data_IF_015879678026
#
_entry.id   IF_015879678026
#
_cell.length_a   1.000
_cell.length_b   1.000
_cell.length_c   1.000
_cell.angle_alpha   90.00
_cell.angle_beta   90.00
_cell.angle_gamma   90.00
#
_symmetry.space_group_name_H-M   'P 1'
#
loop_
_entity.id
_entity.type
_entity.pdbx_description
1 polymer ?
#
# COMPACT_ATOMS: atom_id res chain seq x y z
N UNK A 1 30.14 32.10 2.17
CA UNK A 1 29.58 30.79 2.58
C UNK A 1 30.67 29.95 3.11
N UNK A 2 31.44 29.40 4.23
CA UNK A 2 32.02 28.58 4.46
C UNK A 2 31.40 26.94 4.52
N UNK A 3 31.88 26.08 3.63
CA UNK A 3 31.57 25.16 3.59
C UNK A 3 31.79 24.81 4.92
N UNK A 4 30.86 24.50 6.00
CA UNK A 4 31.21 23.53 6.87
C UNK A 4 31.60 21.98 6.52
N UNK A 5 32.62 21.71 6.93
CA UNK A 5 32.84 19.91 5.82
C UNK A 5 32.08 18.99 6.96
N UNK A 6 31.57 17.97 7.34
CA UNK A 6 30.89 16.90 7.38
C UNK A 6 31.73 16.31 8.15
N UNK A 7 31.77 15.92 9.28
CA UNK A 7 33.25 15.05 10.41
C UNK A 7 33.06 13.84 9.45
N UNK A 8 34.15 13.15 9.34
CA UNK A 8 34.40 11.88 8.60
C UNK A 8 33.49 11.10 9.47
N UNK A 9 32.90 10.16 8.18
CA UNK A 9 31.51 9.27 9.20
C UNK A 9 33.01 8.15 10.22
N UNK A 10 32.39 7.94 11.28
CA UNK A 10 32.88 7.00 12.12
C UNK A 10 31.83 5.95 12.48
N UNK A 11 31.85 4.65 11.97
CA UNK A 11 30.77 3.53 12.09
C UNK A 11 31.11 2.70 13.63
N UNK A 12 29.84 2.69 13.87
CA UNK A 12 29.99 1.87 15.38
C UNK A 12 28.79 0.56 15.32
N UNK A 13 29.59 -0.52 15.81
CA UNK A 13 28.66 -1.61 15.68
C UNK A 13 27.34 -1.53 17.20
N UNK A 14 25.98 -2.13 15.82
CA UNK A 14 24.71 -1.46 16.88
C UNK A 14 24.63 -3.37 17.82
N UNK A 15 25.26 -3.97 17.64
CA UNK A 15 26.01 -5.04 18.63
C UNK A 15 27.46 -5.91 18.40
N UNK A 16 27.84 -6.51 19.65
CA UNK A 16 28.62 -7.28 19.42
C UNK A 16 28.71 -8.13 18.30
N UNK A 17 30.17 -8.63 17.29
CA UNK A 17 29.92 -9.31 16.23
C UNK A 17 30.69 -10.33 16.65
N UNK A 18 30.49 -11.82 16.20
CA UNK A 18 31.43 -12.76 16.86
C UNK A 18 31.34 -13.28 15.11
N UNK A 19 32.83 -13.58 14.60
CA UNK A 19 33.56 -14.54 13.43
C UNK A 19 33.29 -15.74 13.85
N UNK A 20 32.48 -16.86 13.64
CA UNK A 20 32.85 -17.94 13.76
C UNK A 20 34.38 -18.45 13.38
N UNK A 21 35.10 -19.00 13.66
CA UNK A 21 36.33 -19.62 13.26
C UNK A 21 35.94 -20.37 12.37
N UNK A 22 36.34 -19.87 11.11
CA UNK A 22 36.66 -20.77 9.24
C UNK A 22 37.25 -21.74 9.71
N UNK A 23 36.79 -23.12 9.41
CA UNK A 23 37.39 -24.08 9.04
C UNK A 23 37.89 -24.15 7.64
N UNK A 24 38.83 -23.25 7.31
CA UNK A 24 39.37 -23.02 6.03
C UNK A 24 41.01 -23.22 5.90
N UNK A 25 41.03 -22.95 4.70
CA UNK A 25 42.60 -22.77 4.70
C UNK A 25 43.32 -21.56 5.48
N UNK A 26 44.62 -21.70 5.41
CA UNK A 26 45.50 -20.56 6.54
C UNK A 26 45.16 -19.27 6.24
N UNK A 27 44.95 -18.78 4.85
CA UNK A 27 44.47 -17.71 4.20
C UNK A 27 43.07 -16.77 4.38
N UNK A 28 41.80 -18.38 4.61
CA UNK A 28 40.74 -17.66 4.88
C UNK A 28 40.81 -17.33 6.91
N UNK A 29 41.94 -18.07 7.53
CA UNK A 29 41.61 -17.73 8.97
C UNK A 29 42.95 -16.50 9.29
N UNK A 30 43.54 -16.43 8.91
CA UNK A 30 44.53 -14.89 8.30
C UNK A 30 42.86 -13.50 8.28
N UNK A 31 42.43 -13.66 7.20
CA UNK A 31 41.18 -13.19 6.76
C UNK A 31 40.54 -12.69 7.82
N UNK A 32 40.10 -14.06 8.46
CA UNK A 32 39.31 -13.85 9.45
C UNK A 32 39.72 -13.09 10.83
N UNK A 33 41.32 -13.32 11.16
CA UNK A 33 41.42 -12.51 12.42
C UNK A 33 41.36 -10.95 11.99
N UNK A 34 42.14 -10.50 10.59
CA UNK A 34 41.63 -9.27 10.07
C UNK A 34 40.45 -8.50 9.97
N UNK A 35 39.59 -9.33 10.01
CA UNK A 35 38.24 -8.71 9.73
C UNK A 35 37.35 -8.47 11.41
N UNK A 36 38.21 -9.48 12.21
CA UNK A 36 37.50 -9.37 13.28
C UNK A 36 38.27 -7.99 13.74
N UNK A 37 39.09 -8.19 13.63
CA UNK A 37 40.63 -6.87 14.58
C UNK A 37 39.47 -5.60 14.29
N UNK A 38 39.52 -5.91 12.74
CA UNK A 38 38.93 -3.87 12.07
C UNK A 38 37.46 -4.09 12.68
N UNK A 39 36.50 -4.97 13.05
CA UNK A 39 35.40 -4.42 13.48
C UNK A 39 35.46 -4.42 15.02
N UNK A 40 36.47 -5.06 15.68
CA UNK A 40 36.36 -3.96 17.28
C UNK A 40 36.66 -2.48 16.72
N UNK A 41 37.04 -2.00 15.74
CA UNK A 41 37.74 -0.71 16.09
C UNK A 41 36.23 -0.16 15.06
N UNK A 42 35.51 -0.39 14.97
CA UNK A 42 34.02 0.11 14.55
C UNK A 42 33.30 0.55 15.91
N UNK A 43 33.67 1.60 16.70
CA UNK A 43 33.30 1.50 17.87
C UNK A 43 32.60 3.35 17.81
N UNK A 44 32.34 3.93 17.20
CA UNK A 44 32.10 5.25 16.83
C UNK A 44 33.28 6.51 17.17
N UNK A 45 34.15 6.08 17.29
CA UNK A 45 35.51 7.21 18.03
C UNK A 45 36.53 6.97 16.60
N UNK A 46 36.48 5.84 15.88
CA UNK A 46 37.69 5.96 14.80
C UNK A 46 37.21 5.72 13.69
N UNK A 47 37.64 7.32 12.79
CA UNK A 47 37.00 6.87 11.37
C UNK A 47 38.02 6.14 10.33
N UNK A 48 37.17 5.86 8.87
CA UNK A 48 37.91 4.83 8.02
C UNK A 48 39.24 5.30 7.49
N UNK A 49 39.92 6.35 8.20
CA UNK A 49 41.31 6.57 7.26
C UNK A 49 41.93 6.30 8.86
N UNK A 50 41.58 6.43 10.00
CA UNK A 50 42.33 6.13 10.89
C UNK A 50 42.27 4.25 11.31
N UNK A 51 41.42 3.58 10.80
CA UNK A 51 41.11 2.24 10.55
C UNK A 51 41.93 1.43 10.06
N UNK A 52 41.91 2.04 8.52
CA UNK A 52 42.79 1.69 7.19
C UNK A 52 44.28 1.91 7.59
N UNK A 53 44.85 2.99 8.55
CA UNK A 53 46.25 2.92 8.95
C UNK A 53 46.70 2.27 9.59
N UNK A 54 45.55 1.88 11.03
CA UNK A 54 46.05 0.70 12.10
C UNK A 54 45.80 -0.99 11.52
N UNK A 55 45.21 -0.98 10.07
CA UNK A 55 45.36 -2.19 9.51
C UNK A 55 45.04 -1.95 7.87
N UNK A 56 46.21 -2.07 7.60
CA UNK A 56 46.82 -1.78 6.09
C UNK A 56 46.51 -2.40 4.85
N UNK A 57 46.35 -3.86 5.37
CA UNK A 57 45.91 -5.04 5.00
C UNK A 57 44.40 -5.06 4.39
N UNK A 58 43.40 -4.12 4.67
CA UNK A 58 41.60 -3.50 4.58
C UNK A 58 42.58 -2.30 4.13
N UNK A 59 42.35 -2.18 2.95
CA UNK A 59 42.25 -0.82 2.14
C UNK A 59 41.31 -0.33 2.29
N UNK A 60 41.33 1.24 2.00
CA UNK A 60 40.19 2.00 2.32
C UNK A 60 39.05 1.92 1.57
N UNK A 61 39.39 1.34 -0.03
CA UNK A 61 37.86 0.88 -0.47
C UNK A 61 37.13 -0.24 0.08
N UNK A 62 37.73 -1.27 0.46
CA UNK A 62 37.47 -2.85 1.26
C UNK A 62 36.48 -1.87 2.69
N UNK A 63 36.76 -0.98 3.26
CA UNK A 63 36.23 -0.53 4.48
C UNK A 63 35.12 0.36 3.74
N UNK A 64 35.18 1.24 3.14
CA UNK A 64 33.85 1.93 2.74
C UNK A 64 33.13 0.51 2.21
N UNK A 65 33.45 -0.60 0.91
CA UNK A 65 32.69 -1.52 1.17
C UNK A 65 32.10 -2.69 2.43
N UNK A 66 32.94 -2.49 2.73
CA UNK A 66 32.23 -3.35 4.21
C UNK A 66 31.29 -2.64 5.18
N UNK A 67 31.59 -1.28 5.18
CA UNK A 67 30.88 -0.28 6.35
C UNK A 67 29.21 0.11 5.35
N UNK A 68 29.58 0.11 4.08
CA UNK A 68 28.20 -0.05 3.13
C UNK A 68 27.27 -1.58 3.15
N UNK A 69 28.46 -2.22 3.15
CA UNK A 69 27.32 -3.61 3.33
C UNK A 69 26.50 -3.72 4.83
N UNK A 70 27.21 -3.62 5.89
CA UNK A 70 26.86 -3.39 7.15
C UNK A 70 25.76 -2.54 7.73
N UNK A 71 26.23 -1.56 7.35
CA UNK A 71 24.78 -0.31 7.17
C UNK A 71 23.61 -0.75 6.64
N UNK A 72 23.82 -1.69 5.37
CA UNK A 72 22.24 -1.84 4.67
C UNK A 72 22.03 -2.97 5.56
N UNK A 73 22.74 -3.75 6.20
CA UNK A 73 22.23 -4.71 7.37
C UNK A 73 21.89 -4.31 8.27
N UNK A 74 22.02 -3.19 8.39
CA UNK A 74 21.77 -2.70 10.14
C UNK A 74 22.55 -3.18 10.99
N UNK A 75 23.49 -3.39 10.41
CA UNK A 75 24.41 -3.70 11.30
C UNK A 75 25.68 -2.37 12.10
N UNK A 76 25.58 -1.68 11.59
CA UNK A 76 26.58 0.08 11.82
C UNK A 76 25.26 1.04 12.18
N UNK A 77 25.67 1.89 13.31
CA UNK A 77 25.16 3.30 13.55
C UNK A 77 26.59 4.06 13.46
N UNK A 78 26.42 4.76 12.14
CA UNK A 78 27.34 5.95 12.07
C UNK A 78 26.27 6.63 12.44
N UNK A 79 26.60 7.74 12.79
CA UNK A 79 26.12 9.56 13.26
C UNK A 79 25.70 10.18 12.09
N UNK A 80 26.05 9.30 10.21
CA UNK A 80 25.83 9.75 9.28
C UNK A 80 24.09 10.19 9.01
N UNK A 81 24.18 11.52 8.63
CA UNK A 81 22.62 11.97 8.69
C UNK A 81 21.91 10.99 7.49
N UNK A 82 20.92 10.01 8.23
CA UNK A 82 20.08 9.44 7.06
C UNK A 82 19.06 10.45 6.38
N UNK A 83 19.62 10.32 4.55
CA UNK A 83 18.29 11.59 3.74
C UNK A 83 16.84 11.17 4.32
N UNK A 84 16.28 11.46 5.20
CA UNK A 84 15.13 11.64 5.39
C UNK A 84 14.02 12.30 5.55
N UNK A 85 12.41 12.29 5.22
CA UNK A 85 11.60 13.50 4.78
C UNK A 85 10.25 13.10 5.72
N UNK A 86 9.52 14.35 6.15
CA UNK A 86 8.37 14.23 6.80
C UNK A 86 7.27 13.25 6.22
N UNK A 87 6.68 12.44 7.17
CA UNK A 87 5.86 12.14 6.29
C UNK A 87 4.35 12.25 6.02
N UNK A 88 4.35 13.65 6.02
CA UNK A 88 3.28 14.83 5.62
C UNK A 88 3.60 15.70 3.96
N UNK A 89 5.23 15.51 4.05
CA UNK A 89 5.56 15.76 2.82
C UNK A 89 5.61 14.50 1.61
N UNK A 90 5.81 12.97 2.05
CA UNK A 90 5.99 12.22 1.21
C UNK A 90 4.63 11.77 1.03
N UNK A 91 3.26 11.67 1.39
CA UNK A 91 2.35 11.25 0.84
C UNK A 91 1.77 12.38 0.01
N UNK A 92 1.95 13.71 0.20
CA UNK A 92 1.56 14.52 -0.83
C UNK A 92 2.14 14.08 -2.63
N UNK A 93 3.61 14.11 -2.47
CA UNK A 93 4.25 13.52 -3.42
C UNK A 93 3.88 12.24 -4.28
N UNK A 94 3.12 11.22 -3.19
CA UNK A 94 2.42 9.27 -3.28
C UNK A 94 1.32 10.31 -3.54
N UNK A 95 0.49 11.28 -3.49
CA UNK A 95 -1.28 11.54 -4.07
C UNK A 95 -0.88 11.98 -5.63
N UNK A 96 0.12 12.84 -5.47
CA UNK A 96 0.68 13.47 -7.14
C UNK A 96 0.68 12.36 -7.91
N UNK A 97 1.68 11.01 -7.81
CA UNK A 97 2.36 10.24 -8.46
C UNK A 97 1.13 8.95 -8.45
N UNK A 98 0.08 9.12 -7.93
CA UNK A 98 -1.18 7.92 -8.00
C UNK A 98 -2.01 8.71 -9.01
N UNK A 99 -2.33 10.11 -8.95
CA UNK A 99 -3.16 11.00 -9.93
C UNK A 99 -2.70 11.20 -11.23
N UNK A 100 -1.11 10.69 -10.93
CA UNK A 100 -0.73 10.89 -12.50
C UNK A 100 -0.66 9.81 -13.23
N UNK A 101 -0.69 8.60 -12.39
CA UNK A 101 -1.25 7.19 -13.03
C UNK A 101 -2.60 6.69 -13.19
N UNK A 102 -3.62 7.25 -12.58
CA UNK A 102 -4.85 7.45 -12.69
C UNK A 102 -5.43 8.39 -14.36
N UNK A 103 -4.77 9.13 -13.99
CA UNK A 103 -4.54 9.88 -15.55
C UNK A 103 -4.89 8.99 -16.98
N UNK A 104 -3.68 8.19 -16.61
CA UNK A 104 -2.83 7.00 -17.95
C UNK A 104 -3.74 5.91 -17.27
N UNK A 105 -4.37 5.43 -16.56
CA UNK A 105 -4.81 4.31 -16.99
C UNK A 105 -6.39 4.31 -16.23
N UNK A 106 -6.98 4.54 -14.95
CA UNK A 106 -8.65 4.60 -14.62
C UNK A 106 -9.30 5.55 -15.27
N UNK A 107 -8.96 6.69 -15.56
CA UNK A 107 -9.91 7.94 -15.67
C UNK A 107 -10.29 8.03 -17.30
N UNK A 108 -9.29 6.62 -18.07
CA UNK A 108 -9.58 6.06 -19.48
C UNK A 108 -10.06 4.44 -19.51
N UNK A 109 -10.38 3.62 -18.20
CA UNK A 109 -11.37 2.63 -18.47
C UNK A 109 -12.43 3.01 -19.00
N UNK A 110 -12.51 1.96 -19.66
CA UNK A 110 -14.17 1.71 -20.58
C UNK A 110 -15.40 1.88 -19.29
N UNK A 111 -15.30 1.22 -17.78
CA UNK A 111 -16.26 1.48 -16.82
C UNK A 111 -16.34 2.88 -16.81
N UNK A 112 -15.39 3.91 -16.24
CA UNK A 112 -15.48 5.09 -16.02
C UNK A 112 -16.31 5.75 -17.34
N UNK A 113 -15.06 5.73 -18.37
CA UNK A 113 -15.95 6.51 -19.13
C UNK A 113 -17.74 6.18 -19.67
N UNK A 114 -17.67 4.84 -19.37
CA UNK A 114 -19.76 4.90 -19.45
C UNK A 114 -20.32 5.19 -18.72
N UNK A 115 -19.56 5.60 -17.18
CA UNK A 115 -19.97 6.23 -16.09
C UNK A 115 -20.27 7.68 -16.82
N UNK A 116 -19.53 8.38 -17.39
CA UNK A 116 -19.05 9.54 -17.08
C UNK A 116 -20.15 10.01 -18.79
N UNK A 117 -20.24 9.43 -19.36
CA UNK A 117 -20.79 9.39 -20.98
C UNK A 117 -22.08 9.33 -20.32
N UNK A 118 -22.93 8.50 -19.51
CA UNK A 118 -24.26 8.51 -19.34
C UNK A 118 -24.92 10.04 -18.91
N UNK A 119 -25.78 9.99 -20.19
CA UNK A 119 -26.85 10.96 -19.91
C UNK A 119 -28.64 11.01 -20.09
N UNK A 120 -28.78 9.61 -20.05
CA UNK A 120 -30.30 9.49 -20.15
C UNK A 120 -30.54 7.54 -20.10
N UNK A 121 -31.58 7.64 -19.59
CA UNK A 121 -31.93 6.10 -19.02
C UNK A 121 -31.39 5.14 -20.09
N UNK A 122 -31.25 4.00 -19.98
CA UNK A 122 -30.42 2.94 -20.40
C UNK A 122 -29.29 3.23 -21.24
N UNK A 123 -28.27 4.38 -21.00
CA UNK A 123 -27.38 4.36 -21.40
C UNK A 123 -26.14 3.38 -20.48
N UNK A 124 -26.39 3.41 -18.95
CA UNK A 124 -25.79 2.65 -18.10
C UNK A 124 -26.65 1.45 -18.00
N UNK A 125 -26.23 0.11 -18.52
CA UNK A 125 -26.97 -1.19 -18.45
C UNK A 125 -27.01 -1.64 -16.62
N UNK A 126 -28.37 -1.99 -16.54
CA UNK A 126 -28.44 -2.00 -14.93
C UNK A 126 -27.47 -3.14 -14.56
N UNK A 127 -27.14 -4.47 -15.01
CA UNK A 127 -26.94 -5.41 -14.80
C UNK A 127 -25.46 -5.01 -14.77
N UNK A 128 -24.58 -4.09 -15.62
CA UNK A 128 -23.11 -3.50 -15.40
C UNK A 128 -23.30 -2.90 -14.07
N UNK A 129 -24.39 -1.98 -13.39
CA UNK A 129 -24.60 -1.64 -12.05
C UNK A 129 -24.46 -2.70 -11.01
N UNK A 130 -24.96 -3.53 -11.23
CA UNK A 130 -25.57 -4.61 -10.76
C UNK A 130 -24.27 -5.73 -9.77
N UNK A 131 -23.56 -5.93 -11.09
CA UNK A 131 -22.12 -6.19 -10.90
C UNK A 131 -21.01 -5.51 -10.82
N UNK A 132 -20.97 -4.38 -10.45
CA UNK A 132 -20.49 -3.09 -9.66
C UNK A 132 -20.20 -3.76 -8.19
N UNK A 133 -22.05 -3.73 -7.56
CA UNK A 133 -21.99 -4.19 -6.67
C UNK A 133 -21.96 -5.00 -6.10
N UNK A 134 -22.04 -6.07 -7.11
CA UNK A 134 -21.52 -7.59 -6.51
C UNK A 134 -19.87 -7.74 -6.45
N UNK A 135 -19.33 -7.02 -6.93
CA UNK A 135 -17.80 -7.53 -6.92
C UNK A 135 -17.31 -6.36 -5.44
N UNK A 136 -17.93 -4.76 -5.57
CA UNK A 136 -17.49 -4.57 -4.47
C UNK A 136 -18.23 -4.74 -3.45
N UNK A 137 -19.57 -5.55 -2.92
CA UNK A 137 -19.54 -6.26 -2.16
C UNK A 137 -18.54 -7.62 -1.58
N UNK A 138 -18.13 -8.26 -2.59
CA UNK A 138 -17.11 -9.48 -2.12
C UNK A 138 -15.27 -8.55 -1.60
N UNK A 139 -15.33 -7.04 -2.18
CA UNK A 139 -14.51 -6.49 -1.54
C UNK A 139 -14.46 -6.14 -0.23
N UNK A 140 -15.50 -5.70 -0.26
CA UNK A 140 -16.25 -5.13 1.20
C UNK A 140 -16.63 -6.49 2.49
N UNK A 141 -16.92 -7.47 1.97
CA UNK A 141 -16.85 -8.64 3.00
C UNK A 141 -15.27 -9.05 3.41
N UNK A 142 -14.46 -8.55 2.26
CA UNK A 142 -12.99 -9.29 2.93
C UNK A 142 -12.26 -7.86 3.10
N UNK A 143 -12.63 -6.88 3.07
CA UNK A 143 -11.84 -5.56 3.90
C UNK A 143 -11.03 -6.01 5.64
N UNK A 144 -11.56 -6.76 6.83
CA UNK A 144 -11.18 -7.31 7.63
C UNK A 144 -9.49 -7.85 7.07
N UNK A 145 -9.89 -8.85 5.99
CA UNK A 145 -8.48 -9.49 5.62
C UNK A 145 -7.29 -8.80 5.48
N UNK A 146 -7.69 -7.40 4.80
CA UNK A 146 -6.38 -6.51 4.86
C UNK A 146 -6.38 -5.21 5.61
N UNK A 147 -7.56 -5.04 6.25
CA UNK A 147 -6.93 -4.05 7.31
C UNK A 147 -6.94 -4.51 8.90
N UNK A 148 -7.39 -5.69 9.28
CA UNK A 148 -7.23 -6.14 10.82
C UNK A 148 -5.56 -6.09 10.69
N UNK A 149 -4.32 -6.56 9.78
CA UNK A 149 -3.08 -7.08 9.85
C UNK A 149 -2.44 -5.47 10.24
N UNK A 150 -2.77 -4.36 9.96
CA UNK A 150 -2.38 -3.09 10.08
C UNK A 150 -2.63 -2.55 11.64
N UNK A 151 -4.06 -3.13 12.26
CA UNK A 151 -3.83 -2.80 13.66
C UNK A 151 -2.78 -2.56 14.95
N UNK A 152 -1.99 -3.47 14.75
CA UNK A 152 -1.10 -3.58 15.57
C UNK A 152 0.01 -2.67 15.58
N UNK A 153 -0.06 -1.91 14.58
CA UNK A 153 1.30 -0.67 14.01
C UNK A 153 1.91 -0.11 15.39
N UNK A 154 3.33 -0.86 15.06
CA UNK A 154 4.12 -0.70 16.46
C UNK A 154 4.66 1.02 16.92
N UNK A 155 4.96 1.13 15.32
CA UNK A 155 6.30 2.22 15.10
C UNK A 155 4.91 3.67 15.48
N UNK A 156 3.55 3.62 15.54
CA UNK A 156 3.09 5.09 15.93
C UNK A 156 2.20 4.59 16.84
N UNK A 157 1.82 4.93 17.88
CA UNK A 157 0.43 4.98 18.80
C UNK A 157 -0.72 5.45 17.87
N UNK A 158 -0.55 6.69 17.70
CA UNK A 158 -1.90 7.63 17.31
C UNK A 158 -2.12 6.99 15.90
N UNK A 159 -1.32 6.55 14.87
CA UNK A 159 -1.64 5.89 13.89
C UNK A 159 -2.63 4.28 14.02
N UNK A 160 -2.17 3.85 14.89
CA UNK A 160 -2.48 2.22 14.90
C UNK A 160 -4.12 2.48 15.92
N UNK A 161 -4.25 4.02 16.87
CA UNK A 161 -5.65 4.38 17.50
C UNK A 161 -6.78 4.72 15.88
N UNK A 162 -5.72 5.45 15.03
CA UNK A 162 -6.77 5.74 13.86
C UNK A 162 -7.38 4.44 13.14
N UNK A 163 -6.42 3.91 12.59
CA UNK A 163 -6.66 2.34 12.37
C UNK A 163 -7.78 1.55 12.99
N UNK A 164 -7.32 1.41 14.22
CA UNK A 164 -8.40 0.52 14.79
C UNK A 164 -10.16 1.57 14.90
N UNK A 165 -9.83 2.93 14.95
CA UNK A 165 -11.54 3.30 14.79
C UNK A 165 -11.91 3.32 13.24
N UNK A 166 -10.81 3.70 12.32
CA UNK A 166 -11.35 3.32 10.86
C UNK A 166 -12.14 1.46 10.78
N UNK A 167 -11.34 0.72 11.20
CA UNK A 167 -11.67 -0.76 10.96
C UNK A 167 -13.26 -1.05 12.27
N UNK A 168 -12.96 0.09 12.59
CA UNK A 168 -14.76 -0.39 13.69
C UNK A 168 -15.89 0.13 13.18
N UNK A 169 -15.60 1.27 12.08
CA UNK A 169 -16.09 2.38 11.53
C UNK A 169 -16.81 1.59 9.93
N UNK A 170 -15.54 0.76 9.64
CA UNK A 170 -16.14 0.28 8.45
C UNK A 170 -16.76 -1.25 8.67
N UNK A 171 -16.74 -1.76 9.53
CA UNK A 171 -17.37 -3.11 10.09
C UNK A 171 -18.78 -3.19 9.41
N UNK A 172 -19.40 -3.66 8.67
CA UNK A 172 -20.62 -3.96 8.59
C UNK A 172 -21.11 -3.40 7.48
N UNK A 173 -20.25 -2.08 6.43
CA UNK A 173 -20.54 -1.93 5.24
C UNK A 173 -20.71 -2.65 4.01
N UNK A 174 -20.16 -3.92 3.89
CA UNK A 174 -20.99 -4.97 3.04
C UNK A 174 -22.34 -5.10 3.20
N UNK A 175 -23.42 -5.05 4.26
CA UNK A 175 -24.26 -5.24 4.67
C UNK A 175 -25.52 -4.31 3.81
N UNK A 176 -24.66 -2.41 3.92
CA UNK A 176 -25.21 -1.88 2.67
C UNK A 176 -25.31 -2.34 1.43
N UNK A 177 -24.38 -2.80 0.72
CA UNK A 177 -24.24 -3.53 -0.50
C UNK A 177 -25.38 -4.57 -0.38
N UNK A 178 -25.22 -5.28 0.89
CA UNK A 178 -26.60 -6.46 0.29
C UNK A 178 -27.89 -5.97 0.04
N UNK A 179 -28.08 -4.62 1.19
CA UNK A 179 -29.30 -4.02 0.45
C UNK A 179 -29.54 -3.79 -0.79
N UNK A 180 -28.82 -3.36 -1.59
CA UNK A 180 -28.84 -2.88 -2.67
C UNK A 180 -29.15 -4.25 -4.10
N UNK A 181 -28.72 -5.44 -3.39
CA UNK A 181 -27.84 -7.04 -3.97
C UNK A 181 -29.52 -7.63 -3.34
N UNK A 182 -30.16 -7.40 -2.50
CA UNK A 182 -31.26 -7.96 -2.12
C UNK A 182 -32.53 -7.68 -3.14
N UNK A 183 -32.56 -5.89 -3.31
CA UNK A 183 -33.31 -5.40 -4.31
C UNK A 183 -33.16 -6.19 -5.23
N UNK A 184 -32.14 -6.37 -5.96
CA UNK A 184 -31.89 -6.90 -7.37
C UNK A 184 -32.57 -8.54 -7.39
N UNK A 185 -32.85 -9.15 -6.59
CA UNK A 185 -32.99 -10.41 -6.09
C UNK A 185 -32.14 -11.54 -5.80
N UNK A 186 -30.69 -11.28 -5.32
CA UNK A 186 -29.72 -12.14 -4.93
C UNK A 186 -29.72 -11.75 -3.07
N UNK A 187 -30.09 -13.00 -2.41
CA UNK A 187 -29.62 -13.10 -1.11
C UNK A 187 -28.41 -13.24 -0.68
N UNK A 188 -28.33 -13.02 0.93
CA UNK A 188 -26.64 -13.79 1.14
C UNK A 188 -26.68 -15.33 0.63
N UNK A 189 -27.46 -15.76 0.98
CA UNK A 189 -27.24 -17.51 0.51
C UNK A 189 -25.97 -17.19 -1.35
N UNK A 190 -26.84 -16.63 -1.88
CA UNK A 190 -26.15 -16.10 -3.21
C UNK A 190 -25.05 -15.76 -2.81
N UNK A 191 -25.05 -14.79 -2.35
CA UNK A 191 -23.43 -14.05 -2.49
C UNK A 191 -22.36 -14.89 -1.74
N UNK A 192 -22.75 -15.87 -1.14
CA UNK A 192 -21.92 -16.59 -0.36
C UNK A 192 -21.61 -18.16 -0.98
N UNK A 193 -22.20 -18.07 -2.25
CA UNK A 193 -21.78 -18.96 -3.03
C UNK A 193 -21.47 -18.50 -4.49
N UNK A 194 -21.56 -17.07 -4.27
CA UNK A 194 -20.56 -16.95 -5.76
C UNK A 194 -19.21 -16.74 -5.35
N UNK A 195 -18.02 -16.84 -6.22
CA UNK A 195 -17.00 -16.82 -6.62
C UNK A 195 -16.66 -15.25 -7.63
N UNK A 196 -16.12 -14.31 -6.71
CA UNK A 196 -15.84 -13.05 -7.33
C UNK A 196 -15.05 -12.76 -8.17
N UNK A 197 -14.94 -12.26 -8.97
CA UNK A 197 -13.75 -12.40 -10.32
C UNK A 197 -12.29 -12.26 -9.67
N UNK A 198 -11.50 -12.47 -10.79
CA UNK A 198 -10.18 -13.08 -10.67
C UNK A 198 -9.29 -11.75 -10.19
N UNK A 199 -10.20 -10.69 -10.34
CA UNK A 199 -9.39 -9.51 -10.43
C UNK A 199 -9.67 -8.74 -9.00
N UNK A 200 -11.11 -9.14 -8.90
CA UNK A 200 -11.15 -8.59 -7.24
C UNK A 200 -10.63 -9.40 -6.35
N UNK A 201 -10.70 -10.58 -6.97
CA UNK A 201 -9.47 -11.36 -5.85
C UNK A 201 -7.87 -11.00 -5.89
N UNK A 202 -7.35 -10.52 -6.85
CA UNK A 202 -6.53 -10.23 -7.13
C UNK A 202 -5.39 -8.94 -6.38
N UNK A 203 -6.69 -8.26 -6.51
CA UNK A 203 -6.84 -7.04 -5.69
C UNK A 203 -6.98 -7.02 -4.04
N UNK A 204 -8.20 -7.72 -3.59
CA UNK A 204 -8.03 -7.87 -2.33
C UNK A 204 -6.73 -8.60 -1.66
N UNK A 205 -6.19 -9.74 -2.26
CA UNK A 205 -4.84 -10.77 -1.68
C UNK A 205 -3.51 -9.80 -2.24
N UNK A 206 -3.63 -8.57 -3.23
CA UNK A 206 -2.38 -7.62 -3.26
C UNK A 206 -2.32 -6.81 -1.52
N UNK A 207 -3.65 -6.24 -1.03
CA UNK A 207 -3.91 -5.07 -0.30
C UNK A 207 -3.63 -6.38 1.44
N UNK A 208 -4.07 -7.34 0.68
CA UNK A 208 -3.38 -8.23 2.13
C UNK A 208 -1.95 -8.71 2.64
N UNK A 209 -1.26 -8.63 1.36
CA UNK A 209 0.16 -8.96 0.61
C UNK A 209 0.46 -7.49 2.14
N UNK A 210 0.44 -6.37 1.16
CA UNK A 210 1.23 -5.12 1.57
C UNK A 210 0.80 -4.54 2.91
N UNK A 211 -0.69 -4.78 3.83
CA UNK A 211 -0.94 -4.68 4.65
C UNK A 211 -0.22 -5.63 6.03
N UNK A 212 0.34 -6.55 5.48
CA UNK A 212 1.16 -7.52 6.67
C UNK A 212 2.73 -7.45 6.01
N UNK A 213 3.24 -6.49 4.93
CA UNK A 213 4.57 -6.67 4.20
C UNK A 213 5.11 -5.12 4.26
N UNK A 214 4.21 -4.19 4.26
CA UNK A 214 4.92 -3.21 4.12
C UNK A 214 3.19 -1.99 4.90
N UNK A 215 3.31 -1.72 5.90
CA UNK A 215 1.90 -1.33 6.39
C UNK A 215 1.65 0.16 5.94
N UNK A 216 2.99 0.99 5.25
CA UNK A 216 3.13 1.96 5.10
C UNK A 216 2.54 2.17 3.60
N UNK A 217 2.88 1.47 2.70
CA UNK A 217 2.69 1.47 1.75
C UNK A 217 1.05 1.13 1.34
N UNK A 218 0.58 0.29 2.03
CA UNK A 218 -0.74 -0.04 2.39
C UNK A 218 -1.51 1.05 2.95
N UNK A 219 -1.31 1.79 3.44
CA UNK A 219 -1.90 3.20 4.22
C UNK A 219 -1.70 3.99 3.14
N UNK A 220 -0.97 3.99 1.87
CA UNK A 220 -0.74 5.02 1.29
C UNK A 220 -2.02 4.66 0.21
N UNK A 221 -2.37 3.41 0.38
CA UNK A 221 -3.30 2.89 -1.15
C UNK A 221 -4.82 3.71 -0.21
N UNK A 222 -4.75 3.80 0.87
CA UNK A 222 -6.34 3.89 1.51
C UNK A 222 -6.82 4.84 0.75
N UNK A 223 -6.04 6.09 0.54
CA UNK A 223 -6.74 7.29 -0.05
C UNK A 223 -7.39 7.23 -1.30
N UNK A 224 -6.91 6.35 -2.49
CA UNK A 224 -7.28 5.71 -3.39
C UNK A 224 -8.55 4.91 -3.17
N UNK A 225 -8.87 3.91 -2.58
CA UNK A 225 -9.92 3.28 -2.20
C UNK A 225 -10.89 4.12 -1.69
N UNK A 226 -10.86 4.82 -0.36
CA UNK A 226 -11.54 5.70 0.32
C UNK A 226 -12.03 7.05 -0.92
N UNK A 227 -12.14 7.13 -1.84
CA UNK A 227 -12.02 8.15 -3.27
C UNK A 227 -11.56 9.94 -2.62
N UNK A 228 -10.46 9.79 -2.06
CA UNK A 228 -9.95 10.57 -3.13
C UNK A 228 -9.20 10.86 -4.23
N UNK A 229 -9.74 11.79 -4.61
CA UNK A 229 -9.34 12.56 -6.25
C UNK A 229 -10.13 12.22 -6.91
N UNK A 230 -11.16 11.03 -7.29
CA UNK A 230 -12.06 10.69 -8.19
C UNK A 230 -13.37 12.23 -8.09
N UNK A 231 -13.36 12.51 -8.98
CA UNK A 231 -14.76 13.08 -8.94
C UNK A 231 -15.96 12.64 -8.40
N UNK A 232 -15.78 12.86 -7.30
CA UNK A 232 -17.07 12.79 -6.12
C UNK A 232 -17.66 11.34 -6.80
N UNK A 233 -18.23 10.42 -7.04
CA UNK A 233 -19.33 9.54 -6.79
C UNK A 233 -19.91 9.69 -8.67
N UNK A 234 -18.72 9.48 -9.29
CA UNK A 234 -18.96 9.12 -10.96
C UNK A 234 -19.94 7.92 -10.96
N UNK A 235 -20.07 6.72 -10.28
CA UNK A 235 -20.83 5.91 -10.52
C UNK A 235 -21.96 6.20 -9.79
N UNK A 236 -22.36 6.75 -9.13
CA UNK A 236 -23.49 6.96 -8.22
C UNK A 236 -24.56 7.67 -9.29
N UNK A 237 -23.51 8.90 -9.29
CA UNK A 237 -23.96 10.23 -10.44
C UNK A 237 -24.75 9.80 -12.13
N UNK A 238 -24.16 8.30 -12.37
CA UNK A 238 -24.58 7.92 -13.42
C UNK A 238 -25.53 6.85 -13.34
N UNK A 239 -25.19 5.97 -12.15
CA UNK A 239 -26.71 5.45 -11.92
C UNK A 239 -27.89 6.38 -11.95
N UNK A 240 -28.08 7.41 -11.14
CA UNK A 240 -29.04 8.42 -10.95
C UNK A 240 -29.06 9.12 -12.14
N UNK A 241 -28.39 9.69 -13.56
CA UNK A 241 -28.79 9.73 -14.88
C UNK A 241 -29.40 8.78 -15.88
N UNK A 242 -29.23 7.51 -14.85
CA UNK A 242 -29.60 6.45 -15.98
C UNK A 242 -30.68 6.30 -15.38
N UNK A 243 -31.40 6.63 -14.65
CA UNK A 243 -32.80 6.50 -13.65
C UNK A 243 -32.70 4.95 -13.45
N UNK A 244 -31.50 4.53 -12.79
CA UNK A 244 -31.72 3.11 -12.09
C UNK A 244 -32.57 3.00 -11.01
N UNK A 245 -33.19 1.65 -10.23
CA UNK A 245 -34.16 1.86 -9.11
C UNK A 245 -33.68 2.49 -8.05
N UNK A 246 -33.91 3.40 -6.97
CA UNK A 246 -34.00 3.99 -5.68
C UNK A 246 -33.40 2.68 -5.17
N UNK A 247 -33.99 1.26 -5.04
CA UNK A 247 -33.61 0.32 -4.20
C UNK A 247 -32.35 -0.36 -4.72
N UNK A 248 -31.97 0.42 -5.66
CA UNK A 248 -30.71 -0.76 -6.56
C UNK A 248 -29.63 0.71 -5.43
N UNK A 249 -30.10 2.35 -5.94
CA UNK A 249 -29.15 3.45 -5.78
C UNK A 249 -28.71 3.90 -4.36
N UNK A 250 -29.86 3.85 -3.50
CA UNK A 250 -30.07 4.21 -2.33
C UNK A 250 -28.61 3.88 -1.39
N UNK A 251 -29.01 2.65 -1.18
CA UNK A 251 -28.03 2.04 -0.21
C UNK A 251 -26.61 2.64 -0.53
N UNK A 252 -26.03 2.60 -2.05
CA UNK A 252 -24.81 2.96 -2.45
C UNK A 252 -24.68 4.44 -2.01
N UNK A 253 -25.67 4.98 -2.06
CA UNK A 253 -25.57 6.36 -1.25
C UNK A 253 -25.19 6.80 0.20
N UNK A 254 -25.94 5.67 0.48
CA UNK A 254 -25.88 5.56 1.86
C UNK A 254 -24.11 5.29 2.44
N UNK A 255 -23.53 4.40 1.89
CA UNK A 255 -22.30 4.06 2.04
C UNK A 255 -21.41 5.08 1.79
N UNK A 256 -21.47 5.84 0.75
CA UNK A 256 -20.50 6.80 0.22
C UNK A 256 -21.19 8.15 1.29
N UNK A 257 -22.08 8.47 1.91
CA UNK A 257 -22.34 9.54 2.59
C UNK A 257 -21.65 8.84 3.84
N UNK A 258 -21.99 7.91 4.54
CA UNK A 258 -20.77 7.40 6.08
C UNK A 258 -19.21 7.18 5.59
N UNK A 259 -18.89 7.53 4.38
CA UNK A 259 -17.70 7.83 4.07
C UNK A 259 -17.03 9.30 4.17
N UNK A 260 -17.88 10.26 3.44
CA UNK A 260 -18.00 11.01 3.38
C UNK A 260 -17.98 11.99 4.92
N UNK A 261 -18.72 11.50 5.53
CA UNK A 261 -19.79 12.09 7.37
C UNK A 261 -18.03 11.83 7.92
N UNK A 262 -17.34 10.83 7.31
CA UNK A 262 -16.27 10.12 8.24
C UNK A 262 -14.45 10.62 8.05
N UNK A 263 -14.81 11.10 7.08
CA UNK A 263 -14.09 12.32 5.89
C UNK A 263 -12.86 10.84 5.88
N UNK A 264 -13.32 10.11 5.47
CA UNK A 264 -12.05 9.06 4.95
C UNK A 264 -11.34 9.23 4.29
N UNK A 265 -11.57 10.26 2.88
CA UNK A 265 -10.93 10.94 2.03
C UNK A 265 -9.51 12.00 2.74
N UNK A 266 -10.04 12.07 4.06
CA UNK A 266 -8.73 12.26 4.81
C UNK A 266 -7.56 11.38 5.71
N UNK A 267 -7.70 10.86 5.58
CA UNK A 267 -7.21 9.68 6.75
C UNK A 267 -6.10 9.23 6.38
N UNK A 268 -5.83 9.07 4.89
CA UNK A 268 -4.17 8.83 4.60
C UNK A 268 -3.26 9.74 5.27
N UNK A 269 -4.15 10.93 4.81
CA UNK A 269 -2.90 12.22 5.19
C UNK A 269 -2.31 12.38 6.81
N UNK A 270 -3.98 12.47 7.27
CA UNK A 270 -3.89 12.22 8.88
C UNK A 270 -2.73 10.89 9.63
N UNK A 271 -2.78 9.86 8.87
CA UNK A 271 -1.99 8.88 9.43
C UNK A 271 -0.73 9.26 9.09
N UNK A 272 -0.35 9.78 7.49
CA UNK A 272 0.99 10.42 7.16
C UNK A 272 1.76 11.74 7.96
N UNK A 273 0.66 12.28 8.98
CA UNK A 273 0.77 13.53 9.70
C UNK A 273 1.44 13.06 11.08
N UNK A 274 0.84 11.31 11.45
CA UNK A 274 1.58 11.12 12.70
C UNK A 274 2.97 9.98 12.34
N UNK A 275 3.81 10.01 11.02
CA UNK A 275 4.59 9.39 10.87
C UNK A 275 5.60 10.44 10.52
N UNK A 276 6.75 10.47 11.67
CA UNK A 276 7.37 11.77 11.88
C UNK A 276 8.84 11.88 10.47
N UNK A 277 9.22 10.89 10.53
CA UNK A 277 10.28 11.00 9.24
C UNK A 277 10.09 9.25 8.58
N UNK A 278 10.36 9.22 7.16
CA UNK A 278 10.76 8.13 6.41
C UNK A 278 12.06 8.44 5.39
N UNK A 279 12.61 7.40 5.85
CA UNK A 279 14.01 7.23 4.71
C UNK A 279 13.64 7.27 3.21
N UNK A 280 14.95 7.91 2.47
CA UNK A 280 14.95 7.68 1.19
C UNK A 280 14.35 6.35 0.35
N UNK A 281 15.02 5.11 0.97
CA UNK A 281 14.64 3.53 0.73
C UNK A 281 13.07 3.28 1.05
N UNK A 282 12.79 3.74 1.88
CA UNK A 282 11.22 3.32 2.10
C UNK A 282 10.48 4.31 0.92
N UNK A 283 10.80 5.39 1.06
CA UNK A 283 10.06 6.18 -0.16
C UNK A 283 10.29 5.87 -1.46
N UNK A 284 11.48 5.63 -1.85
CA UNK A 284 11.86 4.94 -3.26
C UNK A 284 10.58 3.44 -2.91
N UNK A 285 10.76 2.87 -2.06
CA UNK A 285 9.95 1.42 -2.21
C UNK A 285 8.29 1.42 -2.25
N UNK A 286 8.33 2.88 -1.84
CA UNK A 286 6.61 3.31 -1.77
C UNK A 286 6.41 3.54 -3.31
N UNK A 287 7.17 4.04 -4.00
CA UNK A 287 6.97 4.83 -5.25
C UNK A 287 7.15 3.35 -6.12
N UNK A 288 7.74 2.92 -6.02
CA UNK A 288 8.51 1.93 -7.04
C UNK A 288 6.90 0.83 -7.17
N UNK A 289 6.10 -0.05 -5.96
CA UNK A 289 4.58 -0.70 -6.15
C UNK A 289 3.91 0.44 -6.29
N UNK A 290 3.63 1.86 -6.27
CA UNK A 290 2.14 2.64 -6.78
C UNK A 290 1.89 2.13 -7.92
N UNK A 291 2.67 2.09 -9.09
CA UNK A 291 2.33 1.47 -10.38
C UNK A 291 1.64 0.13 -10.71
N UNK A 292 1.42 -0.58 -9.44
CA UNK A 292 1.36 -1.99 -9.58
C UNK A 292 -0.26 -2.01 -8.72
N UNK A 293 -0.29 -1.21 -7.94
CA UNK A 293 -1.49 -0.69 -7.45
C UNK A 293 -2.12 -0.15 -8.06
N UNK A 294 -2.07 0.63 -8.84
CA UNK A 294 -3.12 1.27 -9.38
C UNK A 294 -3.44 0.40 -10.96
N UNK A 295 -2.67 -0.31 -11.34
CA UNK A 295 -3.01 -1.44 -12.26
C UNK A 295 -4.28 -2.54 -11.89
N UNK A 296 -4.07 -2.71 -10.98
CA UNK A 296 -4.68 -3.92 -10.12
C UNK A 296 -5.71 -3.33 -9.49
N UNK A 297 -6.09 -2.14 -9.79
CA UNK A 297 -7.40 -0.94 -9.31
C UNK A 297 -7.90 -0.92 -10.55
N UNK A 298 -7.41 -0.75 -11.78
CA UNK A 298 -8.03 -0.51 -12.91
C UNK A 298 -8.42 -1.89 -13.95
N UNK A 299 -7.46 -2.95 -13.24
CA UNK A 299 -8.07 -4.28 -13.82
C UNK A 299 -9.15 -4.63 -13.02
N UNK A 300 -9.41 -4.64 -12.43
CA UNK A 300 -10.68 -4.51 -11.06
C UNK A 300 -11.84 -3.72 -11.95
N UNK A 301 -11.77 -2.58 -12.47
CA UNK A 301 -13.02 -2.18 -13.58
C UNK A 301 -13.18 -2.54 -14.71
N UNK A 302 -11.78 -2.90 -15.29
CA UNK A 302 -11.71 -3.33 -16.57
C UNK A 302 -12.75 -4.73 -16.71
N UNK A 303 -12.33 -5.58 -15.48
CA UNK A 303 -12.69 -7.00 -15.18
C UNK A 303 -14.58 -6.81 -14.89
N UNK A 304 -14.78 -5.95 -14.16
CA UNK A 304 -16.55 -5.47 -14.07
C UNK A 304 -16.94 -5.58 -15.41
N UNK A 305 -15.95 -4.06 -16.20
CA UNK A 305 -16.73 -4.03 -18.01
C UNK A 305 -17.12 -5.04 -18.67
N UNK A 306 -16.00 -6.16 -18.12
CA UNK A 306 -16.05 -7.52 -19.61
C UNK A 306 -16.93 -8.08 -19.12
N UNK A 307 -16.69 -8.64 -17.87
CA UNK A 307 -17.79 -9.74 -17.23
C UNK A 307 -19.32 -8.92 -17.34
N UNK A 308 -19.96 -8.65 -16.84
CA UNK A 308 -21.21 -7.54 -17.05
C UNK A 308 -21.46 -7.01 -18.19
N UNK A 309 -21.29 -6.78 -19.30
CA UNK A 309 -21.12 -6.08 -20.47
C UNK A 309 -21.57 -7.56 -21.48
N UNK A 310 -20.78 -8.79 -20.92
CA UNK A 310 -21.23 -9.70 -21.94
C UNK A 310 -22.47 -10.65 -22.07
N UNK A 311 -22.54 -11.73 -22.07
CA UNK A 311 -23.92 -12.97 -22.37
C UNK A 311 -23.36 -14.19 -20.48
N UNK A 312 -22.37 -13.45 -19.80
CA UNK A 312 -22.39 -14.55 -18.79
C UNK A 312 -23.50 -15.04 -18.25
N UNK A 313 -22.95 -15.81 -17.22
CA UNK A 313 -24.72 -15.57 -15.56
C UNK A 313 -24.33 -14.14 -14.65
N UNK A 314 -25.13 -13.69 -14.46
CA UNK A 314 -24.70 -12.68 -13.40
C UNK A 314 -23.79 -13.27 -12.41
N UNK A 315 -24.17 -14.64 -11.83
CA UNK A 315 -23.09 -14.83 -10.86
C UNK A 315 -22.54 -16.07 -11.08
N UNK A 316 -21.05 -16.03 -10.81
CA UNK A 316 -20.31 -17.52 -10.71
C UNK A 316 -20.15 -18.10 -9.78
N UNK A 317 -20.67 -19.46 -9.49
CA UNK A 317 -20.81 -20.05 -8.47
C UNK A 317 -20.51 -21.14 -8.27
N UNK A 318 -20.49 -21.47 -6.85
CA UNK A 318 -19.62 -22.63 -6.50
C UNK A 318 -20.42 -23.86 -6.80
N UNK A 319 -21.54 -24.13 -6.10
CA UNK A 319 -22.69 -24.87 -6.84
C UNK A 319 -22.88 -25.05 -8.55
N UNK A 320 -21.78 -24.49 -8.93
CA UNK A 320 -21.87 -25.17 -10.79
C UNK A 320 -20.70 -25.59 -10.73
N UNK A 321 -19.54 -25.45 -10.01
CA UNK A 321 -18.43 -26.59 -10.36
C UNK A 321 -18.26 -27.90 -9.85
#
# INVERSE_FOLDING_TARGET
MEQIESPAPRPRLVAPVTLRHADGPPESQHAAVVLARTLDQFDGRHDLDEIARDDPELPRALLDELVGTLDKAGLIDDDAPVASRAGSEVILEIEDLVEQYCEQTLYRNPFWRACLDTHSPGDLPERLAIGMVIENWHFLFRESYFDAPVLPYVPSTPVRLTLNRFFSEEYGHDEILLHALNFAGLSRADMLDAIPLPETMGLCNALAYWSHTDPLFFFATLGLLEGQGMQHDSFIQACERAQLPDGLVGPLKTHANINLNAAHGSLTRAIFQDVPVLEAATVARMKAQLRLFVELYDDFYTAVWHYYTSDAPLLRRVSNL
#
